data_IF_994883020790
#
_entry.id   IF_994883020790
#
_cell.length_a   1.000
_cell.length_b   1.000
_cell.length_c   1.000
_cell.angle_alpha   90.00
_cell.angle_beta   90.00
_cell.angle_gamma   90.00
#
_symmetry.space_group_name_H-M   'P 1'
#
loop_
_entity.id
_entity.type
_entity.pdbx_description
1 polymer ?
#
# COMPACT_ATOMS: atom_id res chain seq x y z
N UNK A 1 -14.73 2.40 -27.97
CA UNK A 1 -14.17 2.07 -26.45
C UNK A 1 -13.14 1.53 -26.23
N UNK A 2 -12.08 0.65 -26.97
CA UNK A 2 -10.62 0.29 -26.39
C UNK A 2 -9.94 1.22 -26.59
N UNK A 3 -10.05 2.45 -27.44
CA UNK A 3 -8.72 3.96 -26.72
C UNK A 3 -9.18 4.66 -26.02
N UNK A 4 -10.59 4.40 -25.65
CA UNK A 4 -10.93 5.64 -24.47
C UNK A 4 -10.33 5.03 -23.49
N UNK A 5 -10.26 3.46 -22.94
CA UNK A 5 -9.63 2.06 -21.50
C UNK A 5 -8.36 2.40 -21.76
N UNK A 6 -7.67 2.47 -22.76
CA UNK A 6 -6.32 2.68 -23.11
C UNK A 6 -5.83 3.85 -22.20
N UNK A 7 -6.56 5.01 -22.99
CA UNK A 7 -5.90 6.54 -22.46
C UNK A 7 -6.26 6.58 -20.68
N UNK A 8 -7.29 5.99 -20.21
CA UNK A 8 -7.77 6.09 -18.82
C UNK A 8 -6.50 5.63 -18.41
N UNK A 9 -6.13 4.19 -18.75
CA UNK A 9 -4.77 3.20 -18.21
C UNK A 9 -3.70 4.32 -18.24
N UNK A 10 -3.32 4.71 -19.48
CA UNK A 10 -1.76 5.39 -19.84
C UNK A 10 -1.98 6.38 -18.73
N UNK A 11 -3.29 7.11 -18.54
CA UNK A 11 -3.51 8.43 -17.55
C UNK A 11 -2.72 7.91 -15.91
N UNK A 12 -3.43 7.08 -15.32
CA UNK A 12 -3.37 6.37 -14.08
C UNK A 12 -1.70 5.87 -13.92
N UNK A 13 -1.04 5.44 -14.68
CA UNK A 13 -0.11 5.58 -14.75
C UNK A 13 0.61 6.39 -14.60
N UNK A 14 1.02 6.95 -15.33
CA UNK A 14 1.15 8.47 -15.47
C UNK A 14 1.18 9.09 -13.94
N UNK A 15 0.11 9.20 -13.78
CA UNK A 15 -0.38 9.80 -12.21
C UNK A 15 0.21 9.25 -11.06
N UNK A 16 0.19 8.28 -11.04
CA UNK A 16 1.06 7.51 -9.61
C UNK A 16 2.21 7.20 -10.00
N UNK A 17 3.38 7.17 -10.79
CA UNK A 17 4.63 7.46 -11.33
C UNK A 17 4.52 9.30 -10.64
N UNK A 18 3.88 10.34 -11.01
CA UNK A 18 4.44 11.72 -10.57
C UNK A 18 3.83 11.62 -9.07
N UNK A 19 2.68 11.40 -8.84
CA UNK A 19 2.28 11.61 -7.40
C UNK A 19 3.31 10.71 -6.57
N UNK A 20 3.73 9.44 -6.91
CA UNK A 20 5.18 9.07 -6.25
C UNK A 20 6.56 9.73 -6.02
N UNK A 21 6.35 10.09 -7.25
CA UNK A 21 7.61 11.59 -7.28
C UNK A 21 8.09 12.86 -6.41
N UNK A 22 6.36 13.38 -6.32
CA UNK A 22 6.96 14.82 -6.33
C UNK A 22 5.61 15.03 -5.41
N UNK A 23 4.80 14.24 -4.81
CA UNK A 23 3.69 14.42 -3.62
C UNK A 23 2.01 14.57 -4.66
N UNK A 24 1.52 14.73 -3.93
CA UNK A 24 -0.29 14.71 -4.62
C UNK A 24 -0.28 16.29 -4.83
N UNK A 25 0.14 17.04 -3.75
CA UNK A 25 0.05 18.75 -4.40
C UNK A 25 1.04 19.27 -5.41
N UNK A 26 2.11 18.59 -5.31
CA UNK A 26 3.18 18.88 -6.42
C UNK A 26 2.83 19.03 -7.65
N UNK A 27 1.85 18.23 -8.31
CA UNK A 27 1.89 17.72 -9.95
C UNK A 27 0.08 18.15 -9.73
N UNK A 28 -0.33 18.84 -11.26
CA UNK A 28 -1.89 19.11 -11.55
C UNK A 28 -1.86 18.52 -12.86
N UNK A 29 -3.33 18.34 -12.89
CA UNK A 29 -4.13 17.57 -13.60
C UNK A 29 -3.87 17.49 -15.33
N UNK A 30 -3.24 19.12 -15.47
CA UNK A 30 -2.56 19.32 -16.72
C UNK A 30 -1.55 18.71 -17.33
N UNK A 31 -0.39 18.81 -16.29
CA UNK A 31 0.93 18.22 -16.23
C UNK A 31 0.59 16.58 -16.53
N UNK A 32 -0.41 15.56 -15.75
CA UNK A 32 -0.50 14.26 -16.23
C UNK A 32 -0.96 14.20 -17.39
N UNK A 33 -2.34 15.05 -17.92
CA UNK A 33 -1.94 14.97 -19.36
C UNK A 33 -1.41 14.80 -20.30
N UNK A 34 -0.32 16.04 -19.99
CA UNK A 34 0.71 16.38 -20.76
C UNK A 34 1.93 15.16 -20.95
N UNK A 35 2.37 14.47 -19.89
CA UNK A 35 2.89 13.46 -19.42
C UNK A 35 2.51 12.38 -20.17
N UNK A 36 1.48 11.66 -20.27
CA UNK A 36 0.75 10.96 -20.92
C UNK A 36 0.34 11.43 -22.09
N UNK A 37 1.14 12.37 -22.92
CA UNK A 37 1.13 12.33 -24.34
C UNK A 37 -0.19 12.81 -24.82
N UNK A 38 -0.61 13.22 -23.69
CA UNK A 38 -2.48 13.66 -23.98
C UNK A 38 -2.39 15.31 -24.98
N UNK A 39 -2.80 15.49 -26.08
CA UNK A 39 -2.87 16.99 -26.52
C UNK A 39 -3.63 17.42 -26.01
N UNK A 40 -5.28 16.88 -25.29
CA UNK A 40 -6.43 17.82 -24.88
C UNK A 40 -6.28 18.14 -23.41
N UNK A 41 -6.14 19.20 -23.04
CA UNK A 41 -5.66 19.36 -21.35
C UNK A 41 -7.08 18.92 -20.60
N UNK A 42 -8.00 19.11 -20.80
CA UNK A 42 -8.92 18.97 -20.28
C UNK A 42 -9.49 16.93 -20.44
N UNK A 43 -8.86 15.99 -20.99
CA UNK A 43 -8.93 14.68 -20.79
C UNK A 43 -8.50 13.95 -19.54
N UNK A 44 -7.87 14.18 -18.41
CA UNK A 44 -7.52 14.05 -17.10
C UNK A 44 -8.80 14.45 -16.51
N UNK A 45 -9.50 15.79 -16.98
CA UNK A 45 -10.59 15.84 -15.87
C UNK A 45 -12.07 15.13 -16.66
N UNK A 46 -11.98 14.69 -17.64
CA UNK A 46 -12.83 14.32 -18.43
C UNK A 46 -13.01 12.93 -17.51
N UNK A 47 -12.07 12.30 -17.35
CA UNK A 47 -12.03 11.22 -17.07
C UNK A 47 -12.16 10.53 -15.62
N UNK A 48 -12.05 11.68 -14.61
CA UNK A 48 -11.58 11.35 -13.33
C UNK A 48 -12.23 12.63 -12.35
N UNK A 49 -12.83 13.76 -13.40
CA UNK A 49 -13.33 15.19 -12.49
C UNK A 49 -12.02 15.49 -12.17
N UNK A 50 -11.89 15.27 -10.70
CA UNK A 50 -10.87 15.78 -9.84
C UNK A 50 -9.51 15.33 -9.60
N UNK A 51 -8.60 15.56 -8.92
CA UNK A 51 -7.29 15.72 -8.40
C UNK A 51 -7.61 13.87 -7.48
N UNK A 52 -8.76 13.92 -6.65
CA UNK A 52 -8.82 13.65 -5.54
C UNK A 52 -9.89 12.09 -6.42
N UNK A 53 -10.40 12.11 -7.53
CA UNK A 53 -10.91 11.31 -8.04
C UNK A 53 -10.27 10.18 -8.48
N UNK A 54 -8.78 10.97 -9.28
CA UNK A 54 -7.72 10.35 -10.00
C UNK A 54 -7.21 9.53 -8.74
N UNK A 55 -6.85 9.99 -7.75
CA UNK A 55 -6.23 9.22 -6.59
C UNK A 55 -6.95 7.86 -6.04
N UNK A 56 -8.41 8.15 -6.21
CA UNK A 56 -9.33 7.27 -5.85
C UNK A 56 -9.25 5.41 -6.92
N UNK A 57 -9.10 6.20 -8.14
CA UNK A 57 -9.03 5.59 -9.75
C UNK A 57 -7.23 4.97 -9.54
N UNK A 58 -6.24 5.34 -8.92
CA UNK A 58 -5.16 4.90 -9.15
C UNK A 58 -5.24 3.77 -7.77
N UNK A 59 -5.41 4.06 -6.74
CA UNK A 59 -5.68 3.44 -5.85
C UNK A 59 -6.52 1.95 -5.81
N UNK A 60 -8.19 2.20 -6.28
CA UNK A 60 -9.01 0.86 -6.72
C UNK A 60 -8.19 0.04 -7.45
N UNK A 61 -7.24 0.42 -8.65
CA UNK A 61 -6.95 -0.21 -9.81
C UNK A 61 -5.70 -1.19 -8.90
N UNK A 62 -4.89 -0.69 -8.02
CA UNK A 62 -3.73 -1.33 -7.88
C UNK A 62 -4.02 -2.38 -6.38
N UNK A 63 -4.97 -1.87 -5.66
CA UNK A 63 -5.65 -2.30 -4.84
C UNK A 63 -6.47 -3.58 -4.68
N UNK A 64 -6.91 -3.87 -6.07
CA UNK A 64 -7.54 -5.24 -6.62
C UNK A 64 -6.14 -6.26 -6.87
N UNK A 65 -5.41 -6.09 -7.22
CA UNK A 65 -4.30 -6.76 -7.45
C UNK A 65 -3.43 -7.20 -6.56
N UNK A 66 -3.39 -6.25 -5.66
CA UNK A 66 -2.97 -6.07 -4.38
C UNK A 66 -4.03 -7.18 -3.19
N UNK A 67 -4.40 -6.95 -2.93
CA UNK A 67 -5.95 -7.60 -2.70
C UNK A 67 -6.61 -8.98 -2.88
N UNK A 68 -5.99 -9.14 -4.25
CA UNK A 68 -6.44 -10.76 -4.63
C UNK A 68 -5.02 -11.40 -4.81
N UNK A 69 -3.59 -10.82 -4.16
CA UNK A 69 -2.28 -11.48 -4.29
C UNK A 69 -2.74 -12.21 -2.55
N UNK A 70 -2.92 -10.84 -1.66
CA UNK A 70 -3.48 -11.23 -0.17
C UNK A 70 -4.31 -12.72 -0.51
N UNK A 71 -5.43 -12.34 -0.47
CA UNK A 71 -6.36 -13.47 -0.04
C UNK A 71 -6.14 -14.75 -0.57
N UNK A 72 -4.97 -14.68 -2.17
CA UNK A 72 -4.52 -16.26 -2.29
C UNK A 72 -3.37 -16.45 -1.03
N UNK A 73 -2.61 -15.60 -0.55
CA UNK A 73 -1.38 -15.99 0.44
C UNK A 73 -2.10 -16.33 1.70
N UNK A 74 -3.68 -15.69 1.61
CA UNK A 74 -4.22 -16.06 2.92
C UNK A 74 -5.04 -17.49 2.90
N UNK A 75 -5.55 -17.53 1.86
CA UNK A 75 -6.06 -18.76 1.53
C UNK A 75 -4.97 -20.81 1.41
N UNK A 76 -3.68 -20.06 1.15
CA UNK A 76 -2.98 -21.15 1.17
C UNK A 76 -1.95 -21.51 2.11
N UNK A 77 -1.78 -20.23 2.74
CA UNK A 77 -1.06 -20.35 4.72
C UNK A 77 -2.29 -21.02 5.79
N UNK A 78 -3.66 -20.92 4.79
CA UNK A 78 -5.05 -21.68 6.07
C UNK A 78 -4.58 -23.15 5.68
N UNK A 79 -5.13 -23.36 3.99
CA UNK A 79 -4.32 -24.81 3.92
C UNK A 79 -3.35 -25.41 4.28
N UNK A 80 -2.05 -24.73 4.56
CA UNK A 80 -0.45 -25.60 5.26
C UNK A 80 -0.37 -25.49 6.53
N UNK A 81 -1.59 -24.97 7.00
CA UNK A 81 -1.33 -25.03 8.46
C UNK A 81 -0.40 -23.76 9.38
N UNK A 82 -0.25 -22.92 8.22
CA UNK A 82 0.20 -21.59 8.35
C UNK A 82 -0.51 -20.48 8.61
N UNK A 83 -0.56 -20.23 10.40
CA UNK A 83 -1.75 -19.26 10.33
C UNK A 83 -1.22 -18.34 11.89
N UNK A 84 0.04 -18.46 11.94
CA UNK A 84 0.88 -17.87 12.79
C UNK A 84 1.09 -16.16 12.61
N UNK A 85 1.38 -15.25 13.10
CA UNK A 85 1.63 -14.23 13.79
C UNK A 85 2.15 -13.60 12.93
N UNK A 86 3.25 -14.02 12.34
CA UNK A 86 4.03 -13.52 11.06
C UNK A 86 3.62 -14.14 10.33
N UNK A 87 2.97 -15.45 9.87
CA UNK A 87 2.60 -15.53 8.81
C UNK A 87 1.22 -14.92 8.51
N UNK A 88 0.56 -14.26 8.64
CA UNK A 88 -0.12 -13.00 8.29
C UNK A 88 -0.02 -11.88 8.28
N UNK A 89 1.22 -11.54 8.70
CA UNK A 89 2.02 -10.45 8.80
C UNK A 89 2.55 -10.25 7.17
N UNK A 90 3.13 -11.33 6.64
CA UNK A 90 3.46 -11.61 5.84
C UNK A 90 2.90 -11.68 4.57
N UNK A 91 1.47 -12.51 4.83
CA UNK A 91 0.62 -11.91 3.80
C UNK A 91 -0.16 -10.97 3.37
N UNK A 92 0.44 -9.62 4.70
CA UNK A 92 0.41 -8.68 4.20
C UNK A 92 1.20 -7.20 3.56
N UNK A 93 2.13 -7.93 3.54
CA UNK A 93 3.56 -7.57 3.05
C UNK A 93 4.02 -7.69 2.01
N UNK A 94 4.23 -9.34 1.57
CA UNK A 94 4.37 -9.59 0.23
C UNK A 94 4.02 -9.12 -1.03
N UNK A 95 2.55 -9.26 -1.30
CA UNK A 95 1.90 -8.61 -2.16
C UNK A 95 1.95 -6.97 -2.40
N UNK A 96 2.96 -6.48 -1.58
CA UNK A 96 3.41 -4.97 -1.83
C UNK A 96 4.81 -4.82 -2.18
N UNK A 97 5.36 -5.70 -1.68
CA UNK A 97 6.77 -6.07 -2.16
C UNK A 97 7.57 -6.55 -3.28
N UNK A 98 5.95 -7.53 -3.83
CA UNK A 98 5.71 -7.55 -5.54
C UNK A 98 5.52 -6.61 -6.22
N UNK A 99 5.15 -5.34 -5.51
CA UNK A 99 4.80 -4.19 -6.38
C UNK A 99 5.73 -3.74 -7.04
N UNK A 100 6.96 -3.44 -6.09
CA UNK A 100 8.15 -2.78 -5.78
C UNK A 100 8.98 -3.35 -6.70
N UNK A 101 9.43 -4.91 -6.95
CA UNK A 101 9.99 -5.77 -7.66
C UNK A 101 9.28 -5.55 -9.20
N UNK A 102 8.21 -5.54 -9.50
CA UNK A 102 7.52 -5.40 -10.66
C UNK A 102 8.23 -3.81 -11.40
N UNK A 103 8.26 -3.00 -10.43
CA UNK A 103 8.61 -1.12 -10.55
C UNK A 103 7.22 -0.61 -10.56
N UNK A 104 6.58 -0.69 -9.92
CA UNK A 104 4.98 -0.17 -9.73
C UNK A 104 5.50 0.90 -8.82
N UNK A 105 5.19 1.88 -9.27
CA UNK A 105 5.16 3.45 -8.28
C UNK A 105 4.18 3.14 -6.94
N UNK A 106 3.73 2.32 -6.77
CA UNK A 106 2.28 2.11 -5.83
C UNK A 106 2.32 2.54 -4.80
N UNK A 107 3.95 1.71 -4.06
CA UNK A 107 3.77 1.60 -2.30
C UNK A 107 4.47 3.06 -2.50
N UNK A 108 5.57 4.16 -3.59
CA UNK A 108 5.50 5.26 -2.95
C UNK A 108 4.55 6.06 -2.71
N UNK A 109 3.47 5.70 -3.91
CA UNK A 109 2.00 6.50 -4.03
C UNK A 109 1.42 6.10 -2.25
N UNK A 110 1.57 5.44 -2.00
CA UNK A 110 0.81 5.23 -0.91
C UNK A 110 1.52 5.81 0.46
N UNK A 111 3.00 5.78 0.49
CA UNK A 111 3.67 6.85 1.26
C UNK A 111 3.43 8.00 1.51
N UNK A 112 3.10 8.70 -0.22
CA UNK A 112 2.79 10.33 -0.42
C UNK A 112 0.80 10.58 0.29
N UNK A 113 0.43 9.72 0.11
CA UNK A 113 -0.97 9.33 0.30
C UNK A 113 -1.11 9.79 2.02
N UNK A 114 0.11 9.09 2.69
CA UNK A 114 -0.23 9.31 4.47
C UNK A 114 0.68 10.21 4.65
N UNK A 115 1.38 10.74 4.04
CA UNK A 115 2.63 12.01 4.36
C UNK A 115 1.61 13.17 4.32
N UNK A 116 1.03 13.36 2.73
CA UNK A 116 0.32 14.54 2.35
C UNK A 116 -0.60 14.80 3.24
N UNK A 117 -1.53 13.83 4.09
CA UNK A 117 -2.99 14.10 4.75
C UNK A 117 -3.85 13.48 4.16
N UNK A 118 -3.71 13.34 2.93
CA UNK A 118 -4.73 12.32 2.38
C UNK A 118 -5.26 10.60 2.61
N UNK A 119 -5.49 10.24 3.71
CA UNK A 119 -5.79 9.47 4.43
C UNK A 119 -7.12 9.14 4.39
N UNK A 120 -8.03 9.93 4.29
CA UNK A 120 -9.25 10.29 4.32
C UNK A 120 -9.66 9.93 2.88
N UNK A 121 -8.84 9.65 1.86
CA UNK A 121 -9.64 9.68 0.19
C UNK A 121 -9.05 7.96 0.47
N UNK A 122 -8.08 7.04 0.97
CA UNK A 122 -8.45 6.17 0.67
C UNK A 122 -9.68 5.42 1.94
N UNK A 123 -10.39 6.19 2.89
CA UNK A 123 -11.15 5.41 3.29
C UNK A 123 -12.66 5.90 2.32
N UNK A 124 -12.87 6.72 1.53
CA UNK A 124 -13.61 6.93 0.43
C UNK A 124 -13.65 6.13 -0.47
N UNK A 125 -12.59 5.43 -0.53
CA UNK A 125 -12.49 4.35 -1.74
C UNK A 125 -12.90 3.25 -1.31
N UNK A 126 -14.20 1.91 -2.14
CA UNK A 126 -15.17 1.46 -1.64
C UNK A 126 -14.86 0.49 -0.62
N UNK A 127 -15.42 -0.13 0.28
CA UNK A 127 -15.16 -1.66 1.20
C UNK A 127 -14.51 -2.67 0.44
N UNK A 128 -14.55 -3.19 -0.39
CA UNK A 128 -13.91 -3.74 -1.33
C UNK A 128 -12.08 -3.51 -1.33
N UNK A 129 -11.86 -2.40 -1.49
CA UNK A 129 -10.32 -2.02 -1.77
C UNK A 129 -9.33 -2.80 0.08
N UNK A 130 -10.26 -1.97 0.94
CA UNK A 130 -9.76 -2.29 2.18
C UNK A 130 -10.21 -3.71 2.67
N UNK A 131 -11.03 -4.49 1.72
CA UNK A 131 -11.09 -5.78 2.75
C UNK A 131 -10.28 -6.68 2.60
N UNK A 132 -8.89 -6.97 2.52
CA UNK A 132 -8.21 -7.62 2.93
C UNK A 132 -7.38 -7.36 4.14
N UNK A 133 -7.17 -5.86 3.92
CA UNK A 133 -6.59 -5.46 5.26
C UNK A 133 -7.32 -5.62 6.32
N UNK A 134 -8.66 -5.16 6.30
CA UNK A 134 -9.39 -5.66 7.59
C UNK A 134 -9.49 -7.55 7.62
N UNK A 135 -9.80 -8.25 6.39
CA UNK A 135 -9.93 -9.39 6.76
C UNK A 135 -8.66 -10.30 7.81
N UNK A 136 -7.59 -9.69 7.35
CA UNK A 136 -6.08 -10.06 7.80
C UNK A 136 -6.41 -9.52 9.52
N UNK A 137 -6.45 -8.23 9.75
CA UNK A 137 -7.03 -7.87 10.75
C UNK A 137 -7.38 -8.44 11.80
N UNK A 138 -8.92 -8.65 11.32
CA UNK A 138 -9.83 -9.33 12.46
C UNK A 138 -8.97 -10.86 12.68
N UNK A 139 -8.71 -11.27 11.12
CA UNK A 139 -7.89 -12.68 11.85
C UNK A 139 -6.48 -12.84 12.94
N UNK A 140 -5.84 -11.44 12.63
CA UNK A 140 -4.86 -11.58 14.06
C UNK A 140 -5.36 -11.28 15.42
N UNK A 141 -6.37 -10.44 15.42
CA UNK A 141 -6.83 -10.20 16.91
C UNK A 141 -7.56 -11.30 17.55
N UNK A 142 -8.63 -11.68 16.38
CA UNK A 142 -9.31 -13.30 16.82
C UNK A 142 -8.79 -14.45 17.52
N UNK A 143 -7.54 -14.76 16.92
CA UNK A 143 -6.89 -15.85 16.90
C UNK A 143 -5.36 -15.63 17.97
N UNK A 144 -4.70 -14.74 17.35
CA UNK A 144 -3.79 -14.48 18.57
C UNK A 144 -3.74 -12.90 19.08
N UNK A 145 -4.34 -11.97 19.15
CA UNK A 145 -4.47 -10.77 20.27
C UNK A 145 -5.36 -10.86 20.25
N UNK A 146 -6.75 -11.83 21.20
CA UNK A 146 -7.69 -11.65 21.59
C UNK A 146 -7.67 -11.07 22.92
N UNK A 147 -6.55 -10.39 23.33
CA UNK A 147 -6.18 -10.27 24.93
C UNK A 147 -5.73 -8.65 24.88
N UNK A 148 -5.47 -8.63 23.55
CA UNK A 148 -5.48 -7.14 23.83
C UNK A 148 -6.98 -6.02 23.55
N UNK A 149 -7.16 -5.04 24.49
CA UNK A 149 -7.85 -4.04 23.73
C UNK A 149 -7.93 -3.79 22.62
N UNK A 150 -9.64 -3.71 21.77
CA UNK A 150 -9.76 -3.86 20.42
C UNK A 150 -9.13 -2.28 19.95
N UNK A 151 -9.56 -1.79 20.67
CA UNK A 151 -9.06 0.01 20.13
C UNK A 151 -7.24 0.11 19.65
N UNK A 152 -6.95 -0.05 21.22
CA UNK A 152 -5.42 -0.74 20.82
C UNK A 152 -4.68 -1.50 19.94
N UNK A 153 -5.18 -2.66 19.65
CA UNK A 153 -4.95 -3.68 18.56
C UNK A 153 -5.07 -2.69 17.62
N UNK A 154 -5.84 -2.29 16.82
CA UNK A 154 -6.44 -1.50 15.82
C UNK A 154 -5.00 -0.44 15.85
N UNK A 155 -4.83 0.18 16.36
CA UNK A 155 -4.22 1.24 16.57
C UNK A 155 -2.40 0.49 16.58
N UNK A 156 -2.17 -0.63 17.02
CA UNK A 156 -1.28 -1.11 16.52
C UNK A 156 -0.71 -1.90 14.78
N UNK A 157 -1.76 -2.46 14.51
CA UNK A 157 -2.24 -2.63 13.26
C UNK A 157 -2.07 -1.59 12.09
N UNK A 158 -2.90 -0.53 12.44
CA UNK A 158 -2.41 0.67 11.70
C UNK A 158 -0.84 1.14 11.72
N UNK A 159 0.09 0.58 12.99
CA UNK A 159 1.51 1.60 12.90
C UNK A 159 1.99 0.05 11.98
N UNK A 160 1.53 -1.12 11.94
CA UNK A 160 1.95 -1.95 11.73
C UNK A 160 2.55 -1.69 9.79
N UNK A 161 1.11 -1.23 9.46
CA UNK A 161 0.66 -1.18 8.16
C UNK A 161 1.62 0.21 7.44
N UNK A 162 1.30 1.08 8.41
CA UNK A 162 2.05 2.32 7.95
C UNK A 162 3.31 2.08 8.21
N UNK A 163 4.22 1.41 8.85
CA UNK A 163 5.24 1.12 8.84
C UNK A 163 5.76 0.04 7.55
N UNK A 164 5.42 -0.63 7.29
CA UNK A 164 5.18 -1.31 6.45
C UNK A 164 5.44 -0.51 4.96
N UNK A 165 4.34 0.23 4.43
CA UNK A 165 4.62 1.25 3.68
C UNK A 165 5.57 2.07 3.48
N UNK A 166 5.94 2.78 4.69
CA UNK A 166 7.14 3.59 4.64
C UNK A 166 8.57 2.97 4.09
N UNK A 167 8.32 1.77 5.22
CA UNK A 167 10.23 0.99 4.83
C UNK A 167 9.97 0.37 2.99
N UNK A 168 8.74 -0.08 2.90
CA UNK A 168 9.16 -0.17 1.25
C UNK A 168 9.00 0.66 0.67
N UNK A 169 8.42 1.66 0.57
CA UNK A 169 8.93 3.13 -0.42
C UNK A 169 9.90 3.57 -0.19
N UNK A 170 10.95 3.64 1.06
CA UNK A 170 12.44 4.03 1.09
C UNK A 170 13.16 3.08 0.46
N UNK A 171 12.70 1.70 0.57
CA UNK A 171 13.30 0.93 -0.03
C UNK A 171 13.87 0.81 -2.00
N UNK A 172 12.59 1.22 -2.34
CA UNK A 172 11.79 1.59 -3.39
C UNK A 172 12.72 3.05 -3.87
N UNK A 173 12.79 3.83 -3.00
CA UNK A 173 13.43 5.00 -3.68
C UNK A 173 15.30 4.48 -3.26
N UNK A 174 15.84 3.68 -2.92
CA UNK A 174 17.10 3.80 -2.93
C UNK A 174 17.63 4.02 -1.86
N UNK A 175 16.87 4.30 -0.57
CA UNK A 175 17.36 5.11 0.22
C UNK A 175 17.98 3.77 1.37
N UNK A 176 19.34 3.88 1.85
CA UNK A 176 19.49 2.87 2.97
C UNK A 176 20.28 3.30 4.16
N UNK A 177 19.99 2.80 5.11
CA UNK A 177 20.28 2.93 6.10
C UNK A 177 21.68 2.42 6.38
N UNK A 178 21.89 1.56 5.41
CA UNK A 178 23.70 0.28 5.62
C UNK A 178 24.76 1.22 5.12
N UNK A 179 26.43 1.48 5.56
CA UNK A 179 27.38 2.05 5.43
C UNK A 179 27.52 1.68 3.87
N UNK A 180 27.67 2.75 2.70
CA UNK A 180 28.01 2.87 1.37
C UNK A 180 26.82 2.78 0.70
N UNK A 181 25.61 2.90 1.52
CA UNK A 181 24.46 3.22 0.82
C UNK A 181 23.74 1.50 -0.14
N UNK A 182 24.52 0.74 0.39
CA UNK A 182 23.82 -0.86 0.24
C UNK A 182 22.68 -1.40 0.45
N UNK A 183 21.88 -1.75 -0.62
CA UNK A 183 20.75 -2.22 0.35
C UNK A 183 20.89 -3.75 -0.22
N UNK A 184 20.13 -4.37 0.91
CA UNK A 184 19.97 -5.93 0.97
C UNK A 184 18.75 -6.24 -0.13
N UNK A 185 19.25 -7.48 -0.68
CA UNK A 185 17.91 -8.22 -1.83
C UNK A 185 16.75 -7.73 -1.39
N UNK A 186 15.62 -7.60 -2.28
CA UNK A 186 14.36 -7.04 -1.75
C UNK A 186 13.51 -8.45 -0.80
N UNK A 187 14.22 -9.58 -1.17
CA UNK A 187 13.31 -11.09 -0.52
C UNK A 187 13.88 -10.62 1.03
N UNK A 188 14.97 -10.50 1.70
CA UNK A 188 16.03 -10.71 2.38
C UNK A 188 15.70 -9.57 3.30
N UNK A 189 15.10 -8.43 2.61
CA UNK A 189 14.96 -7.23 3.12
C UNK A 189 12.90 -7.46 3.63
N UNK A 190 12.34 -7.66 2.83
CA UNK A 190 11.19 -8.19 3.14
C UNK A 190 11.02 -9.25 4.72
N UNK A 191 11.74 -10.31 4.33
CA UNK A 191 12.10 -10.97 5.60
C UNK A 191 12.01 -10.27 6.96
N UNK A 192 13.42 -9.49 6.78
CA UNK A 192 13.55 -8.67 7.64
C UNK A 192 12.33 -7.85 8.12
N UNK A 193 11.77 -7.21 7.29
CA UNK A 193 10.28 -6.04 7.87
C UNK A 193 9.32 -7.30 8.12
N UNK A 194 9.30 -8.02 7.76
CA UNK A 194 7.79 -9.27 8.28
C UNK A 194 8.09 -9.17 9.59
N UNK A 195 9.15 -9.87 10.40
CA UNK A 195 9.86 -10.01 10.99
C UNK A 195 9.98 -8.88 12.48
N UNK A 196 10.42 -7.39 11.80
CA UNK A 196 10.40 -6.70 12.55
C UNK A 196 8.72 -6.41 12.94
N UNK A 197 7.57 -6.32 11.92
CA UNK A 197 6.72 -6.18 12.11
C UNK A 197 5.63 -7.04 13.00
N UNK A 198 6.44 -8.73 13.04
CA UNK A 198 5.74 -9.10 13.92
C UNK A 198 5.97 -8.89 15.15
N UNK A 199 6.88 -8.42 15.49
CA UNK A 199 7.94 -8.11 16.93
C UNK A 199 7.06 -6.77 17.41
N UNK A 200 6.62 -6.14 16.55
CA UNK A 200 5.91 -4.67 16.94
C UNK A 200 4.55 -4.86 17.43
N UNK A 201 3.90 -5.86 16.75
CA UNK A 201 2.55 -6.23 16.82
C UNK A 201 2.20 -7.01 18.43
N UNK A 202 3.42 -7.91 18.67
CA UNK A 202 3.70 -8.69 19.92
C UNK A 202 4.72 -8.00 20.71
N UNK A 203 4.69 -6.93 20.63
CA UNK A 203 5.15 -5.94 21.70
C UNK A 203 4.26 -5.46 23.33
N UNK A 204 4.91 -5.86 24.45
CA UNK A 204 4.53 -6.21 25.45
C UNK A 204 3.88 -4.68 25.62
N UNK A 205 2.40 -4.77 26.51
CA UNK A 205 2.16 -3.38 27.14
C UNK A 205 2.30 -2.94 28.12
N UNK A 206 2.79 -1.86 27.96
CA UNK A 206 3.04 -0.93 29.81
C UNK A 206 1.88 -1.17 30.36
N UNK A 207 2.15 -1.73 31.73
CA UNK A 207 1.30 -1.67 32.62
C UNK A 207 0.82 -0.35 32.47
N UNK A 208 -0.91 0.14 33.10
CA UNK A 208 -1.21 1.36 33.48
C UNK A 208 -0.80 1.58 34.50
N UNK A 209 -0.14 2.96 34.48
CA UNK A 209 0.43 3.74 35.63
C UNK A 209 -0.50 3.88 36.44
#
# INVERSE_FOLDING_TARGET
>A
MVLATHTRELLIDTAERLFAERGIHGVSMREIGLAAGQRNNGVTQYHFGDKAGLVVAIFERRSADVNARRLALLGAAQSDGRDGVRDLVETFVVPLAEQVEQGHAYVRFLSRLQTDGHRDLLLSAGSEVTSAYERIGRRLRRQHLNELPRDLFWNRWTLVVNTAISALADYQAGASPLPGGRQLPLEEFTSELVDALTGMLLAATTPEV
#
